data_IF_685620555145
#
_entry.id   IF_685620555145
#
_cell.length_a   1.000
_cell.length_b   1.000
_cell.length_c   1.000
_cell.angle_alpha   90.00
_cell.angle_beta   90.00
_cell.angle_gamma   90.00
#
_symmetry.space_group_name_H-M   'P 1'
#
loop_
_entity.id
_entity.type
_entity.pdbx_description
1 polymer ?
#
# COMPACT_ATOMS: atom_id res chain seq x y z
N UNK A 1 -0.03 21.94 19.62
CA UNK A 1 -1.15 22.02 18.47
C UNK A 1 -0.45 22.69 17.13
N UNK A 2 0.14 23.30 17.26
CA UNK A 2 0.54 24.15 15.78
C UNK A 2 0.57 22.91 14.83
N UNK A 3 1.82 21.56 14.89
CA UNK A 3 2.10 21.10 14.27
C UNK A 3 0.71 19.61 13.51
N UNK A 4 0.47 19.50 14.23
CA UNK A 4 -1.08 18.85 13.99
C UNK A 4 -2.11 19.62 12.71
N UNK A 5 -2.26 21.06 13.22
CA UNK A 5 -3.04 21.50 12.55
C UNK A 5 -2.19 21.63 10.95
N UNK A 6 -0.84 21.90 10.97
CA UNK A 6 0.14 22.10 9.39
C UNK A 6 -0.18 21.00 8.53
N UNK A 7 0.16 19.84 9.59
CA UNK A 7 0.28 18.45 8.68
C UNK A 7 -1.07 18.01 8.19
N UNK A 8 -2.04 17.90 8.70
CA UNK A 8 -3.33 18.20 8.13
C UNK A 8 -4.19 19.04 7.27
N UNK A 9 -2.95 20.22 7.05
CA UNK A 9 -3.70 20.81 6.03
C UNK A 9 -4.02 20.62 4.57
N UNK A 10 -5.06 21.17 4.05
CA UNK A 10 -4.73 21.08 2.18
C UNK A 10 -3.92 21.14 1.87
N UNK A 11 -3.04 22.12 2.02
CA UNK A 11 -1.60 21.85 1.12
C UNK A 11 -0.79 20.78 0.95
N UNK A 12 -1.18 19.85 2.28
CA UNK A 12 -0.12 18.45 2.46
C UNK A 12 -1.15 17.20 1.61
N UNK A 13 -2.51 17.98 1.47
CA UNK A 13 -3.05 16.64 0.57
C UNK A 13 -3.20 15.14 1.26
N UNK A 14 -3.15 15.02 2.32
CA UNK A 14 -2.70 13.81 3.05
C UNK A 14 -1.19 13.62 3.28
N UNK A 15 -1.40 12.00 3.62
CA UNK A 15 0.50 11.83 4.25
C UNK A 15 0.74 10.43 3.61
N UNK A 16 0.31 9.97 2.29
CA UNK A 16 -0.21 8.56 1.68
C UNK A 16 1.47 8.36 1.17
N UNK A 17 1.82 7.67 1.52
CA UNK A 17 3.63 7.54 0.68
C UNK A 17 3.24 6.91 -0.80
N UNK A 18 4.27 7.64 -1.20
CA UNK A 18 4.57 8.28 -2.64
C UNK A 18 3.85 9.28 -3.30
N UNK A 19 3.30 10.21 -2.54
CA UNK A 19 2.42 11.61 -2.59
C UNK A 19 3.15 12.69 -2.49
N UNK A 20 2.82 13.15 -3.44
CA UNK A 20 2.94 15.06 -2.64
C UNK A 20 3.14 15.65 -1.42
N UNK A 21 1.77 14.95 -0.89
CA UNK A 21 2.08 14.75 0.76
C UNK A 21 2.99 14.58 1.51
N UNK A 22 3.53 13.36 1.26
CA UNK A 22 4.30 12.62 1.63
C UNK A 22 5.43 13.21 1.74
N UNK A 23 6.58 14.25 0.72
CA UNK A 23 7.77 15.02 0.39
C UNK A 23 7.81 16.05 1.27
N UNK A 24 6.22 16.53 1.68
CA UNK A 24 5.91 17.60 2.00
C UNK A 24 5.71 18.01 3.71
N UNK A 25 5.67 16.23 4.25
CA UNK A 25 5.35 15.76 5.64
C UNK A 25 7.29 15.47 6.08
N UNK A 26 7.73 15.03 5.56
CA UNK A 26 9.01 14.50 5.48
C UNK A 26 9.88 15.96 5.65
N UNK A 27 10.07 16.73 5.18
CA UNK A 27 10.54 18.02 4.91
C UNK A 27 10.15 18.78 6.13
N UNK A 28 8.71 19.09 6.41
CA UNK A 28 7.94 19.38 7.94
C UNK A 28 8.95 18.87 8.58
N UNK A 29 8.83 17.70 8.64
CA UNK A 29 9.40 17.11 10.39
C UNK A 29 10.50 16.70 10.23
N UNK A 30 11.84 16.88 9.49
CA UNK A 30 12.68 16.85 9.09
C UNK A 30 13.48 18.27 9.81
N UNK A 31 12.52 19.48 9.27
CA UNK A 31 12.90 20.93 9.99
C UNK A 31 12.17 21.31 11.11
N UNK A 32 11.24 20.60 11.54
CA UNK A 32 11.02 20.83 13.10
C UNK A 32 11.98 19.78 14.35
N UNK A 33 12.58 18.80 13.35
CA UNK A 33 13.48 18.06 14.41
C UNK A 33 14.85 18.51 14.58
N UNK A 34 15.17 19.26 12.97
CA UNK A 34 16.41 20.14 13.57
C UNK A 34 16.21 21.46 14.28
N UNK A 35 15.19 22.12 14.17
CA UNK A 35 15.01 23.32 15.05
C UNK A 35 14.55 22.89 16.66
N UNK A 36 14.13 22.01 16.96
CA UNK A 36 14.46 21.06 18.29
C UNK A 36 15.87 20.77 18.92
N UNK A 37 16.73 21.37 17.73
CA UNK A 37 17.98 20.46 17.98
C UNK A 37 18.74 19.15 18.52
N UNK A 38 18.00 18.52 17.55
CA UNK A 38 18.27 17.19 17.59
C UNK A 38 18.99 16.98 16.22
N UNK A 39 19.70 15.56 16.19
CA UNK A 39 20.55 15.37 15.25
C UNK A 39 19.80 14.06 13.97
N UNK A 40 19.79 13.85 12.99
CA UNK A 40 19.52 13.13 12.40
C UNK A 40 20.35 11.29 12.86
N UNK A 41 18.98 10.60 13.00
CA UNK A 41 19.16 9.45 13.41
C UNK A 41 19.15 8.21 12.95
N UNK A 42 18.88 8.17 11.76
CA UNK A 42 18.62 7.26 10.84
C UNK A 42 20.21 7.05 9.89
N UNK A 43 20.47 6.03 9.14
CA UNK A 43 21.45 5.43 7.69
C UNK A 43 20.60 5.57 6.69
N UNK A 44 21.02 6.46 5.54
CA UNK A 44 20.98 5.70 4.19
C UNK A 44 21.65 4.94 3.83
N UNK A 45 21.43 4.55 2.19
CA UNK A 45 21.63 3.52 1.83
C UNK A 45 23.81 3.79 1.20
N UNK A 46 24.08 4.57 1.70
CA UNK A 46 25.52 5.06 1.46
C UNK A 46 25.92 4.65 2.79
N UNK A 47 25.12 4.67 4.03
CA UNK A 47 25.59 4.34 5.24
C UNK A 47 25.53 5.71 6.37
N UNK A 48 25.48 6.81 5.56
CA UNK A 48 25.37 8.53 6.06
C UNK A 48 24.21 8.73 6.95
N UNK A 49 24.96 9.44 7.88
CA UNK A 49 23.60 10.09 8.79
C UNK A 49 22.71 10.88 7.94
N UNK A 50 21.05 10.59 8.52
CA UNK A 50 20.50 10.57 7.42
C UNK A 50 19.44 10.96 8.09
N UNK A 51 18.02 11.76 7.90
CA UNK A 51 17.22 12.21 8.70
C UNK A 51 15.47 10.77 8.40
N UNK A 52 16.39 10.11 7.14
CA UNK A 52 15.31 9.59 6.81
C UNK A 52 15.93 7.75 6.82
N UNK A 53 14.61 6.83 7.09
CA UNK A 53 15.13 5.75 6.79
C UNK A 53 14.45 5.16 5.09
N UNK A 54 15.01 4.54 4.46
CA UNK A 54 14.38 3.84 3.37
C UNK A 54 13.83 2.96 3.51
N UNK A 55 12.37 2.75 3.38
CA UNK A 55 12.00 1.59 3.14
C UNK A 55 11.15 1.17 1.59
N UNK A 56 10.84 0.12 1.26
CA UNK A 56 10.56 -0.67 0.21
C UNK A 56 9.34 -0.20 0.53
N UNK A 57 8.56 0.74 -1.64
CA UNK A 57 7.33 0.21 -1.51
C UNK A 57 7.14 -0.25 -2.36
N UNK A 58 6.27 -0.91 -2.57
CA UNK A 58 5.08 -2.38 -3.64
C UNK A 58 4.15 -1.52 -4.06
N UNK A 59 3.48 -1.30 -5.26
CA UNK A 59 2.47 -1.09 -5.37
C UNK A 59 1.99 -1.73 -6.38
N UNK A 60 0.64 -2.30 -6.84
CA UNK A 60 0.28 -3.31 -7.62
C UNK A 60 -1.32 -3.13 -7.88
N UNK A 61 -1.35 -2.81 -9.25
CA UNK A 61 -2.86 -2.05 -9.83
C UNK A 61 -3.16 -3.56 -10.57
N UNK A 62 -4.69 -3.54 -10.64
CA UNK A 62 -4.83 -4.82 -11.68
C UNK A 62 -5.61 -4.32 -12.62
N UNK A 63 -5.26 -5.14 -13.80
CA UNK A 63 -5.10 -4.19 -14.93
C UNK A 63 -6.26 -5.02 -15.71
N UNK A 64 -6.57 -5.97 -15.11
CA UNK A 64 -7.66 -7.08 -15.70
C UNK A 64 -8.41 -7.32 -14.00
N UNK A 65 -10.43 -7.32 -14.89
CA UNK A 65 -10.97 -7.84 -13.86
C UNK A 65 -10.70 -9.35 -13.23
N UNK A 66 -10.22 -10.04 -12.31
CA UNK A 66 -10.13 -11.79 -12.21
C UNK A 66 -11.32 -12.12 -12.41
N UNK A 67 -11.07 -13.62 -12.93
CA UNK A 67 -12.09 -14.84 -12.87
C UNK A 67 -12.51 -15.59 -11.97
N UNK A 68 -13.79 -16.40 -12.12
CA UNK A 68 -13.47 -17.33 -11.14
C UNK A 68 -14.82 -18.33 -11.40
N UNK A 69 -14.35 -19.27 -11.61
CA UNK A 69 -15.16 -20.54 -12.48
C UNK A 69 -15.05 -21.85 -10.97
N UNK A 70 -16.60 -21.99 -10.66
CA UNK A 70 -16.40 -23.29 -9.74
C UNK A 70 -16.84 -24.24 -10.98
N UNK A 71 -16.50 -25.73 -10.16
CA UNK A 71 -17.16 -26.93 -10.75
C UNK A 71 -17.73 -27.42 -9.98
N UNK A 72 -18.91 -27.74 -10.27
CA UNK A 72 -19.77 -28.50 -9.19
C UNK A 72 -20.08 -30.11 -10.11
N UNK A 73 -21.19 -30.66 -9.70
CA UNK A 73 -21.60 -31.96 -10.43
C UNK A 73 -22.75 -31.33 -11.30
N UNK A 74 -23.08 -30.15 -11.44
CA UNK A 74 -23.71 -29.23 -12.19
C UNK A 74 -22.97 -29.13 -13.13
N UNK A 75 -21.89 -28.88 -13.11
CA UNK A 75 -20.86 -28.54 -13.93
C UNK A 75 -20.20 -27.39 -13.88
N UNK A 76 -19.78 -26.42 -14.64
CA UNK A 76 -18.98 -25.31 -14.58
C UNK A 76 -19.70 -24.03 -14.77
N UNK A 77 -19.67 -23.32 -13.28
CA UNK A 77 -20.41 -22.29 -13.21
C UNK A 77 -19.32 -20.95 -13.06
N UNK A 78 -19.42 -20.03 -14.31
CA UNK A 78 -18.69 -18.73 -13.61
C UNK A 78 -19.25 -17.71 -12.81
N UNK A 79 -18.61 -16.64 -12.18
CA UNK A 79 -19.04 -15.39 -11.53
C UNK A 79 -18.56 -14.17 -11.51
N UNK A 80 -19.65 -12.81 -11.52
CA UNK A 80 -19.16 -12.15 -11.86
C UNK A 80 -18.36 -11.33 -10.56
N UNK A 81 -17.38 -10.90 -11.00
CA UNK A 81 -16.23 -10.05 -9.91
C UNK A 81 -16.82 -8.95 -10.19
N UNK A 82 -16.84 -8.48 -8.66
CA UNK A 82 -17.54 -7.34 -7.70
C UNK A 82 -19.06 -7.37 -7.39
N UNK A 83 -19.44 -8.14 -8.06
CA UNK A 83 -20.80 -8.42 -7.51
C UNK A 83 -21.24 -9.53 -7.17
N UNK A 84 -20.43 -11.04 -7.83
CA UNK A 84 -20.79 -12.52 -7.14
C UNK A 84 -19.19 -12.87 -6.24
N UNK A 85 -18.78 -12.04 -6.46
CA UNK A 85 -17.30 -12.39 -5.96
C UNK A 85 -16.45 -11.02 -5.45
N UNK A 86 -15.24 -11.42 -4.55
CA UNK A 86 -14.10 -11.11 -4.74
C UNK A 86 -13.19 -11.50 -4.32
N UNK A 87 -11.72 -11.08 -5.16
CA UNK A 87 -10.06 -11.30 -4.76
C UNK A 87 -9.18 -10.66 -4.89
N UNK A 88 -8.41 -10.98 -3.94
CA UNK A 88 -7.19 -10.12 -3.77
C UNK A 88 -6.06 -10.19 -3.48
N UNK A 89 -5.23 -10.61 -3.67
CA UNK A 89 -3.98 -11.18 -3.77
C UNK A 89 -2.76 -9.69 -2.79
N UNK A 90 -1.61 -10.43 -2.29
CA UNK A 90 -0.55 -10.08 -1.46
C UNK A 90 0.72 -10.30 -2.11
N UNK A 91 0.60 -11.18 -3.25
CA UNK A 91 1.45 -11.57 -4.20
C UNK A 91 1.40 -10.55 -4.89
N UNK A 92 2.59 -9.92 -4.84
CA UNK A 92 3.26 -9.11 -6.50
C UNK A 92 3.92 -9.97 -7.79
N UNK A 93 3.04 -10.54 -7.96
CA UNK A 93 3.03 -11.35 -9.31
C UNK A 93 2.49 -11.03 -10.39
N UNK A 94 2.83 -10.94 -12.00
CA UNK A 94 2.16 -10.53 -12.87
C UNK A 94 0.91 -11.51 -13.20
N UNK A 95 0.68 -12.59 -12.06
CA UNK A 95 -0.32 -13.26 -13.14
C UNK A 95 -0.34 -14.74 -11.52
N UNK A 96 -1.30 -14.48 -11.25
CA UNK A 96 -1.80 -15.59 -9.77
C UNK A 96 -3.07 -16.36 -10.22
N UNK A 97 -3.13 -17.91 -10.38
CA UNK A 97 -3.86 -18.95 -10.34
C UNK A 97 -4.01 -19.81 -9.61
N UNK A 98 -5.35 -20.13 -9.34
CA UNK A 98 -5.59 -20.94 -8.41
C UNK A 98 -6.67 -22.27 -9.66
N UNK A 99 -5.52 -23.34 -9.47
CA UNK A 99 -6.56 -24.51 -9.89
C UNK A 99 -6.88 -25.89 -9.57
N UNK A 100 -8.09 -25.86 -9.77
CA UNK A 100 -8.76 -27.33 -9.11
C UNK A 100 -8.46 -27.25 -7.08
N UNK A 101 -8.47 -25.91 -6.81
CA UNK A 101 -8.84 -26.36 -5.47
C UNK A 101 -9.82 -26.78 -4.72
N UNK A 102 -9.87 -27.12 -3.39
CA UNK A 102 -11.12 -27.72 -2.77
C UNK A 102 -11.95 -26.60 -2.20
N UNK A 103 -13.38 -26.55 -2.16
CA UNK A 103 -13.98 -25.33 -1.64
C UNK A 103 -14.26 -25.74 -0.49
N UNK A 104 -13.96 -25.14 0.44
CA UNK A 104 -14.83 -25.05 1.89
C UNK A 104 -15.99 -23.92 2.12
N UNK A 105 -17.23 -24.28 2.23
CA UNK A 105 -18.30 -23.39 2.99
C UNK A 105 -17.95 -23.26 4.66
N UNK A 106 -17.87 -21.68 4.32
CA UNK A 106 -17.90 -21.08 6.28
C UNK A 106 -19.12 -20.58 6.48
N UNK A 107 -20.00 -21.06 6.93
CA UNK A 107 -20.98 -20.22 7.40
C UNK A 107 -20.62 -19.34 8.77
#
# INVERSE_FOLDING_TARGET
MAHVTVLASDEFEGRAPGTNGERLTLDYISRAFAAAGLSPGARNSAGERSWFQEAPLVAATLESAPTLTINGRDGARPYVYATQFSAWTKRLEPHVEVRNAPLVFVG
#
